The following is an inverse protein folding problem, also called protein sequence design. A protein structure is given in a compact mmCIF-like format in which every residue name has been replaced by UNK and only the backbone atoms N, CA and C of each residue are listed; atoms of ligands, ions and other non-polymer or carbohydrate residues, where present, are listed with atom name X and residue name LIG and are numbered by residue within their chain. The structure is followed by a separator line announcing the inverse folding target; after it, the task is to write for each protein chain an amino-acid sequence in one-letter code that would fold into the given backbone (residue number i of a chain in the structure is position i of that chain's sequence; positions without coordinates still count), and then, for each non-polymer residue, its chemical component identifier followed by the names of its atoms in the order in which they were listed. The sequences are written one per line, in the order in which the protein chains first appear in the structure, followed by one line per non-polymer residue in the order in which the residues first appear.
data_IF_897525228433
#
_entry.id   IF_897525228433
#
_cell.length_a   1.000
_cell.length_b   1.000
_cell.length_c   1.000
_cell.angle_alpha   90.00
_cell.angle_beta   90.00
_cell.angle_gamma   90.00
#
_symmetry.space_group_name_H-M   'P 1'
#
loop_
_entity.id
_entity.type
_entity.pdbx_description
1 polymer ?
#
# COMPACT_ATOMS: atom_id res chain seq x y z
N UNK A 1 -14.09 -4.67 0.58
CA UNK A 1 -15.50 -4.50 -0.35
C UNK A 1 -15.20 -4.92 -1.88
N UNK A 2 -15.77 -5.82 -2.27
CA UNK A 2 -15.67 -5.92 -4.08
C UNK A 2 -15.87 -4.90 -4.78
N UNK A 3 -15.30 -4.23 -5.65
CA UNK A 3 -15.29 -3.51 -6.85
C UNK A 3 -16.59 -3.47 -7.81
N UNK A 4 -17.24 -4.34 -7.77
CA UNK A 4 -18.70 -4.54 -8.29
C UNK A 4 -19.88 -4.36 -7.40
N UNK A 5 -19.57 -3.84 -5.78
CA UNK A 5 -20.38 -3.51 -4.76
C UNK A 5 -20.99 -2.54 -4.55
N UNK A 6 -22.24 -2.26 -4.01
CA UNK A 6 -22.62 -0.97 -3.68
C UNK A 6 -21.66 -0.27 -2.66
N UNK A 7 -21.16 -0.97 -1.97
CA UNK A 7 -20.07 -0.23 -0.32
C UNK A 7 -19.08 0.29 -1.76
N UNK A 8 -18.52 0.03 -2.53
CA UNK A 8 -17.14 0.80 -3.35
C UNK A 8 -17.91 1.51 -3.95
N UNK A 9 -19.12 1.62 -4.62
CA UNK A 9 -19.45 2.66 -5.68
C UNK A 9 -19.96 3.90 -4.65
N UNK A 10 -20.38 3.05 -3.57
CA UNK A 10 -20.32 4.73 -2.43
C UNK A 10 -18.96 5.21 -1.72
N UNK A 11 -18.12 4.56 -1.47
CA UNK A 11 -16.85 4.56 -1.01
C UNK A 11 -16.12 5.55 -1.69
N UNK A 12 -16.12 5.24 -3.36
CA UNK A 12 -15.22 5.80 -3.82
C UNK A 12 -15.32 7.24 -4.26
N UNK A 13 -16.26 7.61 -4.27
CA UNK A 13 -16.56 8.74 -4.63
C UNK A 13 -16.73 10.00 -3.24
N UNK A 14 -16.29 9.53 -1.52
CA UNK A 14 -16.39 9.61 -0.90
C UNK A 14 -15.28 10.52 -0.35
N UNK A 15 -13.92 9.25 -0.67
CA UNK A 15 -12.83 9.30 -0.88
C UNK A 15 -12.52 9.92 -1.83
N UNK A 16 -13.09 10.16 -3.13
CA UNK A 16 -12.48 11.42 -3.86
C UNK A 16 -12.33 12.74 -3.75
N UNK A 17 -13.77 13.03 -3.39
CA UNK A 17 -14.61 14.48 -2.51
C UNK A 17 -13.59 14.30 -1.19
N UNK A 18 -13.11 13.72 -0.32
CA UNK A 18 -12.34 14.10 0.76
C UNK A 18 -10.81 14.32 0.31
N UNK A 19 -10.36 13.56 -0.70
CA UNK A 19 -8.91 13.85 -1.44
C UNK A 19 -8.63 15.65 -1.84
N UNK A 20 -10.06 15.65 -2.79
CA UNK A 20 -9.81 16.68 -3.44
C UNK A 20 -10.35 18.11 -2.93
N UNK A 21 -11.25 17.83 -1.86
CA UNK A 21 -12.17 19.50 -1.39
C UNK A 21 -11.57 19.52 0.11
N UNK A 22 -11.36 18.09 0.93
CA UNK A 22 -10.95 18.63 2.57
C UNK A 22 -9.43 18.34 2.78
N UNK A 23 -8.70 17.32 2.41
CA UNK A 23 -7.01 17.61 2.15
C UNK A 23 -6.69 18.51 1.49
N UNK A 24 -6.76 19.03 -0.05
CA UNK A 24 -6.09 19.32 -0.87
C UNK A 24 -5.11 20.45 -0.25
N UNK A 25 -4.96 21.31 0.50
CA UNK A 25 -4.16 21.96 1.22
C UNK A 25 -3.01 21.16 1.87
N UNK A 26 -3.18 19.94 2.41
CA UNK A 26 -1.92 19.39 2.98
C UNK A 26 -1.51 17.83 2.51
N UNK A 27 -0.52 17.46 1.80
CA UNK A 27 -0.03 16.66 1.33
C UNK A 27 -0.16 15.38 2.28
N UNK A 28 0.39 16.25 3.68
CA UNK A 28 0.58 14.98 4.43
C UNK A 28 -0.87 14.57 4.89
N UNK A 29 -2.15 15.13 4.92
CA UNK A 29 -3.30 14.24 5.10
C UNK A 29 -3.79 13.56 3.84
N UNK A 30 -3.68 14.13 2.35
CA UNK A 30 -3.74 13.56 1.90
C UNK A 30 -3.26 12.04 1.45
N UNK A 31 -1.99 12.20 1.75
CA UNK A 31 -1.26 10.75 1.91
C UNK A 31 -1.69 10.23 2.96
N UNK A 32 -1.75 10.40 3.89
CA UNK A 32 -2.45 9.84 5.13
C UNK A 32 -4.15 8.98 4.78
N UNK A 33 -4.87 9.99 4.24
CA UNK A 33 -6.01 10.10 3.66
C UNK A 33 -6.00 8.72 2.58
N UNK A 34 -5.17 8.47 2.09
CA UNK A 34 -4.99 7.39 0.68
C UNK A 34 -4.33 6.17 1.60
N UNK A 35 -3.70 6.36 2.84
CA UNK A 35 -3.51 5.35 3.36
C UNK A 35 -4.45 4.75 4.25
N UNK A 36 -4.95 5.44 4.79
CA UNK A 36 -6.23 5.00 5.46
C UNK A 36 -7.47 4.24 4.60
N UNK A 37 -7.85 4.99 3.63
CA UNK A 37 -8.53 4.20 2.46
C UNK A 37 -8.12 2.85 1.78
N UNK A 38 -6.94 3.02 1.98
CA UNK A 38 -6.62 1.66 1.28
C UNK A 38 -6.32 0.60 1.87
N UNK A 39 -5.99 0.83 3.90
CA UNK A 39 -6.43 -0.23 4.97
C UNK A 39 -7.85 -0.51 5.32
N UNK A 40 -8.87 0.32 4.70
CA UNK A 40 -10.41 0.52 4.93
C UNK A 40 -10.55 -0.81 3.98
N UNK A 41 -10.17 -0.21 2.91
CA UNK A 41 -10.95 -0.97 1.28
C UNK A 41 -10.69 -2.62 1.49
N UNK A 42 -8.82 -2.74 1.76
CA UNK A 42 -9.07 -3.87 2.13
C UNK A 42 -8.63 -5.13 2.69
N UNK A 43 -9.32 -4.52 4.60
CA UNK A 43 -10.11 -4.50 5.27
C UNK A 43 -11.13 -5.06 5.85
N UNK A 44 -11.69 -4.30 4.86
CA UNK A 44 -13.75 -4.57 4.71
C UNK A 44 -13.59 -6.13 3.76
N UNK A 45 -13.25 -6.12 2.86
CA UNK A 45 -12.66 -8.00 2.18
C UNK A 45 -12.51 -8.68 3.42
N UNK A 46 -11.20 -8.86 3.46
CA UNK A 46 -11.14 -9.86 5.22
C UNK A 46 -9.89 -9.02 5.97
N UNK A 47 -10.24 -8.55 6.83
CA UNK A 47 -8.63 -8.13 7.99
C UNK A 47 -7.83 -8.87 8.39
N UNK A 48 -7.30 -10.53 7.68
CA UNK A 48 -6.67 -11.19 8.27
C UNK A 48 -5.51 -10.87 7.23
N UNK A 49 -5.76 -10.44 6.02
CA UNK A 49 -4.77 -10.05 4.60
C UNK A 49 -4.27 -8.68 5.41
N UNK A 50 -4.49 -7.72 6.16
CA UNK A 50 -4.43 -6.78 6.21
C UNK A 50 -3.16 -7.06 6.95
N UNK A 51 -2.49 -7.84 7.52
CA UNK A 51 -1.28 -7.93 8.35
C UNK A 51 -0.19 -8.19 7.38
N UNK A 52 -0.71 -8.87 5.89
CA UNK A 52 0.36 -9.33 5.18
C UNK A 52 0.56 -8.12 4.24
N UNK A 53 -0.48 -6.97 4.03
CA UNK A 53 -0.30 -5.59 3.23
C UNK A 53 0.41 -4.91 3.96
N UNK A 54 0.39 -4.49 5.50
CA UNK A 54 1.04 -4.05 6.58
C UNK A 54 2.64 -4.54 6.19
N UNK A 55 3.03 -5.99 5.82
CA UNK A 55 4.38 -6.73 6.11
C UNK A 55 4.66 -6.11 5.08
N UNK A 56 3.96 -6.13 3.83
CA UNK A 56 4.39 -5.91 2.34
C UNK A 56 5.12 -4.34 2.43
N UNK A 57 4.31 -3.62 2.40
CA UNK A 57 4.17 -2.31 2.48
C UNK A 57 5.80 -1.91 3.32
N UNK A 58 5.71 -2.21 4.37
CA UNK A 58 6.88 -2.14 5.34
C UNK A 58 8.48 -2.34 4.57
N UNK A 59 8.13 -3.68 4.56
CA UNK A 59 9.50 -4.22 3.60
C UNK A 59 9.80 -3.23 1.95
N UNK A 60 8.70 -2.87 1.20
CA UNK A 60 9.03 -2.57 0.11
C UNK A 60 9.59 -1.29 0.26
N UNK A 61 8.86 -0.69 1.34
CA UNK A 61 9.08 1.08 1.32
C UNK A 61 10.29 0.87 2.00
N UNK A 62 10.80 0.05 2.96
CA UNK A 62 12.19 0.09 3.68
C UNK A 62 12.87 -0.11 2.44
N UNK A 63 12.88 -1.19 1.51
CA UNK A 63 13.77 -1.91 0.36
C UNK A 63 13.78 -0.52 -0.78
N UNK A 64 13.09 -0.14 -0.76
CA UNK A 64 12.96 1.50 -1.73
C UNK A 64 13.67 2.60 -0.67
N UNK A 65 13.92 3.10 0.23
CA UNK A 65 14.50 3.77 0.85
C UNK A 65 16.45 3.30 1.07
N UNK A 66 16.10 1.96 0.86
CA UNK A 66 17.72 1.58 0.77
C UNK A 66 17.87 1.76 -0.30
N UNK A 67 17.63 1.27 -1.59
CA UNK A 67 17.60 1.44 -2.88
C UNK A 67 18.05 2.79 -3.24
N UNK A 68 17.85 3.91 -2.62
CA UNK A 68 17.78 5.32 -2.49
C UNK A 68 19.06 5.52 -2.24
N UNK A 69 19.95 4.93 -1.46
CA UNK A 69 20.92 5.02 -0.61
C UNK A 69 22.33 4.73 -0.84
N UNK A 70 22.01 3.08 -1.38
CA UNK A 70 23.31 2.16 -2.03
C UNK A 70 23.50 2.50 -3.01
N UNK A 71 25.29 2.91 -3.23
CA UNK A 71 25.58 3.09 -4.49
C UNK A 71 26.06 1.73 -5.22
N UNK A 72 26.59 0.77 -4.19
CA UNK A 72 26.70 -0.45 -5.07
C UNK A 72 25.89 -1.67 -5.22
N UNK A 73 25.99 -1.58 -6.67
CA UNK A 73 24.93 -2.27 -7.86
C UNK A 73 24.99 -3.61 -7.17
N UNK A 74 25.83 -4.69 -6.51
CA UNK A 74 25.67 -5.84 -5.95
C UNK A 74 24.57 -5.89 -4.60
N UNK A 75 24.69 -4.52 -4.17
CA UNK A 75 23.71 -4.70 -2.13
C UNK A 75 22.40 -4.31 -2.86
N UNK A 76 22.20 -3.41 -4.34
CA UNK A 76 21.11 -3.10 -4.84
C UNK A 76 20.46 -4.24 -4.90
N UNK A 77 21.19 -4.99 -5.97
CA UNK A 77 20.50 -6.46 -6.71
C UNK A 77 20.18 -7.03 -5.13
N UNK A 78 21.03 -7.62 -4.26
CA UNK A 78 19.96 -8.64 -3.45
C UNK A 78 19.23 -7.40 -2.20
N UNK A 79 18.87 -6.72 -2.64
CA UNK A 79 17.91 -5.68 -1.96
C UNK A 79 16.64 -5.97 -2.75
N UNK A 80 16.59 -5.30 -3.82
CA UNK A 80 15.58 -5.95 -5.03
C UNK A 80 15.28 -7.36 -4.92
N UNK A 81 16.50 -8.81 -5.06
CA UNK A 81 15.79 -9.75 -4.78
C UNK A 81 14.97 -10.08 -3.67
N UNK A 82 15.43 -9.55 -2.20
CA UNK A 82 14.38 -9.80 -1.46
C UNK A 82 13.33 -9.45 -1.33
N UNK A 83 12.87 -8.00 -2.46
CA UNK A 83 11.51 -7.54 -2.64
C UNK A 83 11.06 -8.41 -3.31
N UNK A 84 11.11 -8.93 -4.61
CA UNK A 84 10.66 -10.08 -5.37
C UNK A 84 10.55 -11.26 -4.27
N UNK A 85 11.26 -12.01 -3.96
CA UNK A 85 10.91 -12.69 -3.02
C UNK A 85 10.06 -13.23 -2.24
N UNK A 86 9.66 -11.77 -1.66
CA UNK A 86 9.03 -11.60 -0.43
C UNK A 86 7.35 -11.49 -1.06
N UNK A 87 7.23 -10.69 -2.25
CA UNK A 87 6.19 -10.60 -2.60
C UNK A 87 5.64 -11.44 -3.72
N UNK A 88 6.81 -12.40 -3.91
CA UNK A 88 6.23 -13.93 -4.58
C UNK A 88 5.87 -15.00 -3.71
N UNK A 89 6.66 -15.02 -2.80
CA UNK A 89 6.32 -15.87 -1.06
C UNK A 89 5.10 -15.39 -0.79
N UNK A 90 4.29 -13.97 -0.91
CA UNK A 90 3.20 -13.75 -0.72
C UNK A 90 1.85 -14.69 -2.26
N UNK A 91 2.35 -14.26 -2.90
CA UNK A 91 1.39 -14.58 -4.06
C UNK A 91 1.11 -16.18 -4.18
N UNK A 92 2.55 -17.21 -3.71
CA UNK A 92 2.34 -18.36 -3.81
C UNK A 92 1.62 -19.31 -2.71
N UNK A 93 1.84 -18.50 -1.56
CA UNK A 93 1.09 -19.09 -0.31
C UNK A 93 -0.32 -18.40 -0.22
N UNK A 94 -0.66 -17.26 -0.13
CA UNK A 94 -1.87 -16.93 -0.25
C UNK A 94 -2.30 -16.69 -1.70
#
# INVERSE_FOLDING_TARGET
MLFNSIDFAIFLPIMFILYWFITNKNLKLQNLLIVVASYVFYGWWDWRFLSLILFSTVIDYSIGLKLLKEESISKRKILLWISICVNLGFLGFF
#
